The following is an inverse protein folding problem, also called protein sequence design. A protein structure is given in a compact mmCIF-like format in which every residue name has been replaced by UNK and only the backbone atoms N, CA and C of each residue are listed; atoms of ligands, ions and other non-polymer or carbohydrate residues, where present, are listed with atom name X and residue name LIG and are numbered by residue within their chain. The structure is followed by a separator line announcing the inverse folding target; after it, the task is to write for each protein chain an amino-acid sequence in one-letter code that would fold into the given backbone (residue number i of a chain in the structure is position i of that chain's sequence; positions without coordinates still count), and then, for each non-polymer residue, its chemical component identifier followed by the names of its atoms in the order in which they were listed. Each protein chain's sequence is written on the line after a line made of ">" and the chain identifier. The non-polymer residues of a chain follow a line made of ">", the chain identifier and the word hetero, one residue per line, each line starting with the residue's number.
data_IF_883026865860
#
_entry.id   IF_883026865860
#
_cell.length_a   1.000
_cell.length_b   1.000
_cell.length_c   1.000
_cell.angle_alpha   90.00
_cell.angle_beta   90.00
_cell.angle_gamma   90.00
#
_symmetry.space_group_name_H-M   'P 1'
#
loop_
_entity.id
_entity.type
_entity.pdbx_description
1 polymer ?
#
# COMPACT_ATOMS: atom_id res chain seq x y z
N UNK A 1 -4.70 -64.80 9.44
CA UNK A 1 -4.45 -63.69 10.50
C UNK A 1 -2.97 -63.04 10.99
N UNK A 2 -2.80 -62.05 10.13
CA UNK A 2 -1.39 -61.11 10.16
C UNK A 2 -2.04 -59.49 9.75
N UNK A 3 -2.41 -58.99 11.07
CA UNK A 3 -2.68 -57.37 11.35
C UNK A 3 -1.62 -57.10 11.07
N UNK A 4 -1.16 -55.65 9.89
CA UNK A 4 -0.36 -54.68 9.54
C UNK A 4 -0.91 -53.81 10.03
N UNK A 5 -0.70 -53.25 11.66
CA UNK A 5 -1.28 -52.25 11.95
C UNK A 5 -0.16 -50.91 11.40
N UNK A 6 -0.52 -49.74 11.04
CA UNK A 6 0.02 -48.56 11.19
C UNK A 6 0.35 -47.71 10.00
N UNK A 7 -0.53 -47.42 8.78
CA UNK A 7 0.34 -46.60 8.14
C UNK A 7 -0.43 -45.10 8.90
N UNK A 8 0.36 -44.22 8.93
CA UNK A 8 0.76 -42.72 9.51
C UNK A 8 0.04 -42.16 7.48
N UNK A 9 -1.36 -41.75 7.86
CA UNK A 9 -1.82 -41.44 6.35
C UNK A 9 -1.17 -39.59 6.17
N UNK A 10 0.30 -39.79 6.34
CA UNK A 10 0.66 -38.05 5.63
C UNK A 10 -0.11 -37.64 5.05
N UNK A 11 -1.39 -36.39 4.96
CA UNK A 11 -1.73 -35.69 3.87
C UNK A 11 -1.14 -35.10 3.04
N UNK A 12 -0.25 -35.66 2.76
CA UNK A 12 0.57 -35.12 1.36
C UNK A 12 -0.08 -35.97 0.56
N UNK A 13 -0.96 -35.34 -0.47
CA UNK A 13 -1.09 -35.69 -1.97
C UNK A 13 0.34 -35.95 -2.58
N UNK A 14 0.45 -37.51 -3.31
CA UNK A 14 1.17 -37.77 -4.13
C UNK A 14 1.97 -37.59 -5.18
N UNK A 15 3.22 -37.32 -4.67
CA UNK A 15 4.04 -36.49 -5.57
C UNK A 15 3.87 -37.09 -7.25
N UNK A 16 2.46 -36.50 -7.98
CA UNK A 16 2.88 -37.23 -9.24
C UNK A 16 3.55 -37.07 -10.25
N UNK A 17 3.65 -35.96 -10.01
CA UNK A 17 4.92 -35.24 -11.26
C UNK A 17 6.39 -34.84 -11.40
N UNK A 18 7.45 -35.50 -11.65
CA UNK A 18 8.56 -35.00 -11.54
C UNK A 18 8.54 -33.42 -12.27
N UNK A 19 8.60 -32.48 -11.79
CA UNK A 19 8.56 -30.82 -12.15
C UNK A 19 10.25 -30.49 -12.27
N UNK A 20 11.17 -30.97 -11.88
CA UNK A 20 12.12 -30.85 -12.43
C UNK A 20 12.92 -31.15 -13.91
N UNK A 21 12.09 -32.09 -14.64
CA UNK A 21 12.42 -32.15 -15.92
C UNK A 21 12.21 -31.45 -16.78
N UNK A 22 12.77 -31.96 -18.03
CA UNK A 22 12.71 -30.82 -19.26
C UNK A 22 11.33 -31.08 -19.69
N UNK A 23 10.78 -32.72 -19.48
CA UNK A 23 9.94 -32.94 -20.16
C UNK A 23 8.82 -32.25 -19.51
N UNK A 24 8.43 -31.73 -18.29
CA UNK A 24 7.34 -31.18 -17.80
C UNK A 24 7.40 -29.89 -17.71
N UNK A 25 8.37 -28.94 -18.66
CA UNK A 25 8.63 -28.08 -19.02
C UNK A 25 8.45 -27.29 -20.63
N UNK A 26 8.42 -28.73 -21.26
CA UNK A 26 8.26 -28.42 -22.68
C UNK A 26 7.20 -28.79 -22.97
N UNK A 27 5.82 -28.56 -22.25
CA UNK A 27 4.91 -28.86 -22.64
C UNK A 27 3.74 -27.68 -23.31
N UNK A 28 3.10 -27.76 -24.29
CA UNK A 28 2.42 -27.16 -25.17
C UNK A 28 1.32 -26.26 -24.08
N UNK A 29 0.70 -26.34 -23.05
CA UNK A 29 -0.06 -26.07 -22.13
C UNK A 29 1.37 -24.85 -21.03
N UNK A 30 2.55 -25.14 -20.65
CA UNK A 30 3.51 -24.15 -20.60
C UNK A 30 3.45 -23.20 -21.19
N UNK A 31 3.34 -23.66 -22.59
CA UNK A 31 3.64 -22.17 -23.44
C UNK A 31 2.50 -20.97 -23.45
N UNK A 32 1.45 -21.55 -23.26
CA UNK A 32 -0.21 -21.09 -23.39
C UNK A 32 -0.21 -20.53 -21.95
N UNK A 33 0.47 -21.13 -20.76
CA UNK A 33 0.54 -20.25 -19.41
C UNK A 33 1.77 -18.67 -19.82
N UNK A 34 2.89 -19.39 -20.44
CA UNK A 34 3.46 -18.16 -20.31
C UNK A 34 3.53 -17.05 -21.22
N UNK A 35 2.61 -17.31 -22.38
CA UNK A 35 1.83 -16.00 -23.21
C UNK A 35 1.01 -15.56 -22.30
N UNK A 36 0.36 -16.52 -21.73
CA UNK A 36 -0.53 -15.33 -20.42
C UNK A 36 0.15 -14.26 -19.73
N UNK A 37 1.22 -15.01 -19.00
CA UNK A 37 2.41 -14.48 -17.96
C UNK A 37 2.68 -13.21 -18.99
N UNK A 38 3.07 -13.25 -19.91
CA UNK A 38 3.55 -12.63 -20.63
C UNK A 38 3.04 -10.76 -20.85
N UNK A 39 1.54 -11.65 -21.68
CA UNK A 39 0.90 -10.65 -22.09
C UNK A 39 0.66 -9.83 -20.60
N UNK A 40 0.07 -10.51 -19.39
CA UNK A 40 0.04 -9.36 -18.49
C UNK A 40 1.45 -8.84 -17.74
N UNK A 41 2.37 -9.00 -18.30
CA UNK A 41 3.45 -8.02 -17.80
C UNK A 41 3.55 -7.02 -18.89
N UNK A 42 3.23 -7.38 -20.27
CA UNK A 42 3.87 -6.06 -21.32
C UNK A 42 2.32 -5.30 -20.70
N UNK A 43 1.27 -5.85 -20.40
CA UNK A 43 0.36 -5.08 -20.46
C UNK A 43 0.32 -4.17 -19.00
N UNK A 44 1.10 -4.35 -17.59
CA UNK A 44 1.23 -3.60 -16.46
C UNK A 44 1.89 -2.71 -17.21
N UNK A 45 3.48 -3.11 -17.87
CA UNK A 45 4.44 -2.20 -18.33
C UNK A 45 4.04 -1.13 -19.12
N UNK A 46 2.92 -1.15 -20.39
CA UNK A 46 2.58 -0.05 -20.88
C UNK A 46 1.65 0.69 -19.67
N UNK A 47 0.47 0.18 -19.26
CA UNK A 47 -0.18 1.01 -18.24
C UNK A 47 1.33 2.21 -17.76
N UNK A 48 2.29 1.39 -16.61
CA UNK A 48 3.39 2.04 -16.46
C UNK A 48 3.79 3.07 -16.81
N UNK A 49 4.51 2.47 -18.27
CA UNK A 49 5.21 3.41 -19.22
C UNK A 49 3.65 5.04 -19.69
N UNK A 50 2.56 4.65 -20.00
CA UNK A 50 1.98 5.19 -20.08
C UNK A 50 1.20 6.56 -18.69
N UNK A 51 1.29 6.30 -17.57
CA UNK A 51 1.17 7.28 -16.59
C UNK A 51 1.90 7.47 -15.94
N UNK A 52 3.12 7.15 -16.14
CA UNK A 52 4.29 7.51 -14.94
C UNK A 52 5.47 7.91 -15.77
N UNK A 53 5.53 6.87 -17.14
CA UNK A 53 7.44 7.39 -17.84
C UNK A 53 7.29 8.70 -18.99
N UNK A 54 5.81 8.42 -19.88
CA UNK A 54 5.29 9.60 -21.11
C UNK A 54 5.58 11.00 -19.96
N UNK A 55 6.41 11.08 -18.96
CA UNK A 55 5.88 12.85 -18.13
C UNK A 55 7.47 12.78 -17.95
N UNK A 56 8.57 12.32 -18.54
CA UNK A 56 9.54 12.72 -18.28
C UNK A 56 9.99 14.10 -19.64
N UNK A 57 9.14 13.45 -20.34
CA UNK A 57 9.23 14.35 -22.30
C UNK A 57 9.05 15.86 -21.95
N UNK A 58 7.95 16.75 -21.68
CA UNK A 58 7.17 17.29 -21.51
C UNK A 58 7.42 18.63 -20.26
N UNK A 59 8.40 18.65 -19.72
CA UNK A 59 8.61 18.90 -17.96
C UNK A 59 8.68 20.48 -18.26
N UNK A 60 9.09 20.97 -19.79
CA UNK A 60 9.54 22.73 -20.15
C UNK A 60 8.03 23.51 -20.45
N UNK A 61 7.24 23.33 -20.60
CA UNK A 61 5.80 24.18 -20.66
C UNK A 61 4.59 24.18 -20.52
N UNK A 62 4.48 24.01 -18.95
CA UNK A 62 2.98 24.22 -18.81
C UNK A 62 2.81 24.60 -17.32
N UNK A 63 3.44 25.75 -16.68
CA UNK A 63 3.00 26.29 -15.36
C UNK A 63 1.71 27.03 -15.54
N UNK A 64 0.82 26.50 -15.66
CA UNK A 64 -0.55 26.87 -15.09
C UNK A 64 -2.10 25.82 -15.69
N UNK A 65 -1.99 26.10 -14.29
CA UNK A 65 -3.84 25.51 -14.16
C UNK A 65 -4.21 23.89 -14.18
N UNK A 66 -3.38 22.96 -14.53
CA UNK A 66 -4.33 21.84 -14.65
C UNK A 66 -4.48 21.06 -13.37
N UNK A 67 -6.19 20.13 -13.38
CA UNK A 67 -6.66 19.69 -12.44
C UNK A 67 -5.74 18.70 -11.97
N UNK A 68 -5.82 18.09 -10.32
CA UNK A 68 -4.39 17.50 -10.09
C UNK A 68 -4.37 16.26 -10.86
N UNK A 69 -2.89 16.08 -10.81
CA UNK A 69 -2.79 15.07 -11.98
C UNK A 69 -2.64 13.55 -11.39
N UNK A 70 -3.12 12.91 -12.21
CA UNK A 70 -3.75 11.53 -11.11
C UNK A 70 -2.81 10.28 -10.52
N UNK A 71 -1.52 10.81 -11.11
CA UNK A 71 -0.70 9.93 -10.19
C UNK A 71 0.28 11.13 -8.86
N UNK A 72 0.04 12.52 -8.78
CA UNK A 72 0.53 13.30 -8.34
C UNK A 72 0.25 12.54 -6.58
N UNK A 73 1.27 12.90 -5.35
CA UNK A 73 0.85 12.65 -4.02
C UNK A 73 1.67 13.67 -3.63
N UNK A 74 0.73 14.20 -2.54
CA UNK A 74 1.49 15.34 -1.42
C UNK A 74 1.92 14.13 -0.39
N UNK A 75 3.16 15.02 0.31
CA UNK A 75 3.74 14.36 1.81
C UNK A 75 2.81 14.40 2.31
N UNK A 76 2.14 15.14 2.86
CA UNK A 76 0.91 15.17 4.00
C UNK A 76 -0.02 14.19 3.72
N UNK A 77 -0.40 13.72 2.32
CA UNK A 77 -1.52 12.37 2.17
C UNK A 77 -0.83 11.15 2.79
N UNK A 78 0.41 10.94 3.25
CA UNK A 78 1.04 9.57 3.61
C UNK A 78 1.02 9.19 5.55
N UNK A 79 0.72 10.50 6.17
CA UNK A 79 0.50 10.44 7.05
C UNK A 79 -0.74 11.05 7.90
N UNK A 80 -1.52 11.61 7.22
CA UNK A 80 -2.48 12.85 7.83
C UNK A 80 -3.51 11.71 7.68
N UNK A 81 -4.74 11.69 8.88
CA UNK A 81 -6.11 11.64 8.71
C UNK A 81 -7.21 12.29 7.90
N UNK A 82 -8.09 11.56 7.74
CA UNK A 82 -9.62 12.03 6.75
C UNK A 82 -10.06 13.17 7.77
N UNK A 83 -10.18 12.95 8.97
CA UNK A 83 -11.00 14.43 9.30
C UNK A 83 -9.60 15.02 10.05
N UNK A 84 -10.06 16.46 10.19
CA UNK A 84 -8.85 17.47 11.24
C UNK A 84 -9.45 17.67 12.50
N UNK A 85 -10.61 16.50 13.23
CA UNK A 85 -10.54 16.21 14.48
C UNK A 85 -9.58 15.15 14.74
N UNK A 86 -8.94 14.01 14.10
CA UNK A 86 -8.51 13.13 14.40
C UNK A 86 -6.88 13.61 14.49
N UNK A 87 -6.17 13.47 15.62
CA UNK A 87 -5.07 13.54 15.93
C UNK A 87 -3.86 12.49 15.08
N UNK A 88 -2.73 13.30 14.48
CA UNK A 88 -2.28 12.12 13.68
C UNK A 88 -1.65 11.32 14.05
N UNK A 89 -1.07 11.19 15.62
CA UNK A 89 -0.98 10.06 16.53
C UNK A 89 -1.68 8.92 16.54
N UNK A 90 -2.88 8.99 16.54
CA UNK A 90 -4.10 8.21 16.28
C UNK A 90 -4.09 6.78 15.05
N UNK A 91 -3.81 7.43 14.00
CA UNK A 91 -3.18 6.71 12.72
C UNK A 91 -1.60 5.74 12.90
N UNK A 92 -0.73 7.06 13.72
CA UNK A 92 0.57 6.20 14.57
C UNK A 92 0.56 5.05 14.71
N UNK A 93 -0.59 5.14 15.91
CA UNK A 93 -0.91 4.19 16.63
C UNK A 93 -1.47 2.93 16.00
N UNK A 94 -2.34 2.99 15.22
CA UNK A 94 -3.01 2.39 14.26
C UNK A 94 -1.83 1.52 13.77
N UNK A 95 -1.04 1.63 12.89
CA UNK A 95 0.45 1.41 12.19
C UNK A 95 0.99 0.28 12.93
N UNK A 96 1.51 1.31 13.84
CA UNK A 96 2.43 0.48 14.92
C UNK A 96 1.88 -0.80 15.91
N UNK A 97 0.44 -0.52 16.24
CA UNK A 97 -0.09 -2.05 16.94
C UNK A 97 -0.35 -3.35 15.34
N UNK A 98 -0.84 -3.18 14.00
CA UNK A 98 -1.17 -3.43 13.11
C UNK A 98 0.35 -4.50 12.31
N UNK A 99 1.56 -3.14 12.47
CA UNK A 99 2.70 -3.81 12.42
C UNK A 99 3.03 -4.60 13.50
N UNK A 100 3.06 -4.55 14.45
CA UNK A 100 3.01 -5.83 15.78
C UNK A 100 2.63 -6.84 15.24
N UNK A 101 1.11 -6.74 15.13
CA UNK A 101 0.42 -7.62 14.95
C UNK A 101 0.65 -8.78 13.85
N UNK A 102 1.21 -8.08 12.81
CA UNK A 102 1.38 -8.94 11.45
C UNK A 102 3.09 -9.14 11.57
N UNK A 103 3.55 -8.76 12.10
CA UNK A 103 5.15 -9.18 12.60
C UNK A 103 4.81 -10.42 13.41
N UNK A 104 4.17 -10.57 14.59
CA UNK A 104 3.94 -11.53 15.53
C UNK A 104 3.55 -12.85 14.81
N UNK A 105 2.42 -12.54 14.10
CA UNK A 105 1.39 -13.54 13.04
C UNK A 105 2.87 -13.89 12.75
N UNK A 106 3.63 -13.64 11.70
CA UNK A 106 4.79 -13.81 10.70
C UNK A 106 5.76 -14.92 11.75
N UNK A 107 5.94 -14.23 12.35
CA UNK A 107 7.16 -14.84 13.39
C UNK A 107 6.27 -15.93 13.67
N UNK A 108 5.23 -16.24 14.27
CA UNK A 108 4.79 -17.44 15.31
C UNK A 108 4.43 -18.16 13.78
N UNK A 109 3.58 -18.09 12.56
CA UNK A 109 3.32 -19.06 11.54
C UNK A 109 4.87 -19.72 10.91
N UNK A 110 6.08 -18.65 11.35
CA UNK A 110 7.05 -19.27 10.48
C UNK A 110 8.14 -20.13 11.34
N UNK A 111 7.65 -20.36 12.61
CA UNK A 111 7.86 -20.82 14.00
C UNK A 111 7.65 -21.86 14.09
N UNK A 112 6.06 -22.11 14.10
CA UNK A 112 5.32 -23.33 14.14
C UNK A 112 5.28 -24.29 12.78
N UNK A 113 5.12 -23.60 11.65
CA UNK A 113 5.02 -24.09 10.23
C UNK A 113 5.91 -24.25 9.41
N UNK A 114 6.98 -24.04 9.93
CA UNK A 114 8.11 -23.54 9.27
C UNK A 114 8.19 -23.27 7.89
N UNK A 115 9.29 -22.92 7.48
CA UNK A 115 10.03 -22.23 6.38
C UNK A 115 9.20 -22.29 4.92
N UNK A 116 8.80 -23.72 4.59
CA UNK A 116 7.88 -23.78 3.52
C UNK A 116 6.33 -23.24 3.30
N UNK A 117 6.08 -22.53 4.66
CA UNK A 117 4.62 -22.10 4.47
C UNK A 117 4.87 -20.36 3.67
N UNK A 118 6.57 -19.88 3.12
CA UNK A 118 6.45 -18.83 2.58
C UNK A 118 6.62 -18.94 1.03
N UNK A 119 6.13 -20.40 0.67
CA UNK A 119 5.85 -20.76 -0.72
C UNK A 119 4.61 -19.98 -1.24
N UNK A 120 3.47 -20.12 0.18
CA UNK A 120 2.36 -19.40 -0.36
C UNK A 120 1.84 -17.72 -0.76
N UNK A 121 1.23 -17.74 -1.32
CA UNK A 121 0.86 -16.23 -1.78
C UNK A 121 0.53 -15.61 -0.75
N UNK A 122 -0.56 -16.31 -0.04
CA UNK A 122 -0.96 -15.71 1.50
C UNK A 122 -0.05 -15.15 2.42
N UNK A 123 1.10 -16.07 2.47
CA UNK A 123 2.29 -15.16 3.70
C UNK A 123 3.04 -14.29 2.26
N UNK A 124 3.17 -14.01 1.37
CA UNK A 124 4.03 -12.86 0.46
C UNK A 124 2.73 -11.36 0.94
N UNK A 125 1.79 -11.92 0.27
CA UNK A 125 0.61 -10.90 1.35
C UNK A 125 0.74 -10.54 2.13
N UNK A 126 0.97 -11.36 3.55
CA UNK A 126 1.03 -10.79 4.81
C UNK A 126 2.65 -10.45 4.76
N UNK A 127 3.25 -10.76 4.48
CA UNK A 127 4.68 -10.34 4.67
C UNK A 127 5.32 -8.45 3.92
N UNK A 128 4.04 -8.47 2.62
CA UNK A 128 4.29 -7.13 2.33
C UNK A 128 3.34 -6.56 2.79
N UNK A 129 1.79 -6.98 3.00
CA UNK A 129 1.69 -6.20 4.47
C UNK A 129 1.96 -5.85 5.26
N UNK A 130 2.61 -6.49 6.31
CA UNK A 130 3.35 -5.79 7.04
C UNK A 130 5.03 -4.99 7.07
N UNK A 131 5.20 -5.40 6.05
CA UNK A 131 6.28 -4.07 5.13
C UNK A 131 5.53 -3.21 5.06
N UNK A 132 4.50 -2.75 4.31
CA UNK A 132 3.21 -1.76 4.24
C UNK A 132 3.25 -1.15 5.70
N UNK A 133 2.80 -1.56 6.72
CA UNK A 133 2.52 -0.93 7.93
C UNK A 133 3.78 -0.55 8.50
N UNK A 134 5.14 -1.32 8.10
CA UNK A 134 6.57 -1.05 8.95
C UNK A 134 6.65 1.07 7.96
N UNK A 135 6.48 0.66 6.57
CA UNK A 135 7.04 2.07 6.13
C UNK A 135 5.84 2.83 6.24
N UNK A 136 4.83 3.06 6.87
CA UNK A 136 3.63 3.40 7.13
C UNK A 136 3.85 4.28 8.52
N UNK A 137 4.29 3.23 9.50
CA UNK A 137 5.23 3.56 11.04
C UNK A 137 6.01 4.46 11.14
N UNK A 138 7.08 4.26 10.36
CA UNK A 138 8.09 5.27 9.66
C UNK A 138 7.76 6.86 9.46
N UNK A 139 7.04 6.67 8.47
CA UNK A 139 5.99 8.06 7.53
C UNK A 139 5.15 8.79 8.37
N UNK A 140 4.50 8.02 9.10
CA UNK A 140 3.80 8.60 10.43
C UNK A 140 4.18 9.29 11.26
N UNK A 141 5.60 8.53 11.93
CA UNK A 141 6.01 9.17 13.24
C UNK A 141 6.72 10.37 12.35
N UNK A 142 7.36 9.96 11.56
CA UNK A 142 8.36 11.65 10.74
C UNK A 142 7.17 12.83 10.24
N UNK A 143 6.02 12.21 10.30
CA UNK A 143 4.68 13.32 10.03
C UNK A 143 4.56 13.60 11.22
N UNK A 144 4.12 12.78 12.35
CA UNK A 144 3.90 13.64 13.43
C UNK A 144 4.95 14.32 14.13
N UNK A 145 6.46 14.02 13.89
CA UNK A 145 7.47 14.81 14.37
C UNK A 145 7.56 16.33 13.64
N UNK A 146 7.20 16.27 12.85
CA UNK A 146 6.79 17.37 11.98
C UNK A 146 5.60 18.20 12.52
N UNK A 147 4.84 17.63 12.69
CA UNK A 147 3.36 18.40 12.87
C UNK A 147 3.71 18.88 14.42
N UNK A 148 4.45 18.13 15.15
CA UNK A 148 4.67 18.94 16.58
C UNK A 148 5.54 19.62 16.31
N UNK A 149 6.83 19.38 15.76
CA UNK A 149 7.59 20.69 16.03
C UNK A 149 6.89 22.17 15.24
N UNK A 150 5.83 21.84 14.08
CA UNK A 150 5.42 23.44 13.69
C UNK A 150 4.34 24.19 14.77
N UNK A 151 4.04 23.57 15.76
CA UNK A 151 3.18 23.60 16.93
C UNK A 151 4.00 24.11 18.07
N UNK A 152 5.25 23.25 18.17
CA UNK A 152 5.93 23.74 19.05
C UNK A 152 6.81 25.37 18.67
N UNK A 153 7.46 25.41 17.34
CA UNK A 153 8.16 26.45 16.66
C UNK A 153 7.32 28.05 16.83
N UNK A 154 6.03 27.57 16.83
CA UNK A 154 4.93 29.00 16.84
C UNK A 154 5.26 29.85 18.52
N UNK A 155 5.18 28.51 19.99
CA UNK A 155 5.29 28.80 20.93
C UNK A 155 7.31 29.68 21.41
N UNK A 156 7.89 29.11 20.31
CA UNK A 156 9.24 29.67 21.19
C UNK A 156 9.86 30.97 20.55
N UNK A 157 9.41 31.30 18.92
CA UNK A 157 9.68 32.79 19.18
C UNK A 157 8.75 34.20 19.64
N UNK A 158 8.07 33.73 20.55
CA UNK A 158 7.45 35.12 21.31
C UNK A 158 8.57 35.05 22.92
N UNK A 159 10.03 34.19 23.26
CA UNK A 159 10.09 34.32 24.20
C UNK A 159 11.99 34.78 24.20
N UNK A 160 12.28 35.64 23.21
CA UNK A 160 13.26 36.08 23.38
C UNK A 160 13.44 37.71 23.29
N UNK A 161 12.63 38.43 24.29
CA UNK A 161 12.82 39.66 25.10
C UNK A 161 12.99 39.77 26.07
N UNK A 162 14.72 39.91 26.22
CA UNK A 162 15.02 41.15 27.21
C UNK A 162 15.30 40.72 28.82
N UNK A 163 16.66 40.88 29.02
CA UNK A 163 17.30 40.89 30.35
C UNK A 163 18.72 41.35 29.69
N UNK A 164 19.40 42.65 29.72
CA UNK A 164 19.79 43.56 30.41
C UNK A 164 19.80 44.44 29.60
N UNK A 165 19.70 45.73 30.81
CA UNK A 165 18.73 47.67 31.09
C UNK A 165 20.25 48.17 31.37
N UNK A 166 20.35 49.02 30.61
CA UNK A 166 21.53 49.95 30.56
C UNK A 166 21.38 51.41 30.17
N UNK A 167 20.78 52.32 30.65
CA UNK A 167 20.59 53.63 31.43
C UNK A 167 21.29 54.66 30.36
N UNK A 168 20.24 55.91 29.69
CA UNK A 168 20.63 57.31 30.13
C UNK A 168 20.51 58.02 28.67
N UNK A 169 19.51 58.72 28.46
CA UNK A 169 19.83 60.60 28.65
C UNK A 169 18.69 61.14 27.80
N UNK A 170 17.83 61.81 28.00
CA UNK A 170 17.02 63.08 28.09
C UNK A 170 15.92 62.76 26.83
N UNK A 171 14.97 64.26 26.77
CA UNK A 171 13.51 63.73 25.62
C UNK A 171 13.58 65.56 24.99
N UNK A 172 12.69 65.35 24.31
CA UNK A 172 12.06 66.07 23.56
C UNK A 172 12.49 66.37 21.66
N UNK A 173 11.54 66.37 21.20
CA UNK A 173 11.01 67.06 19.80
C UNK A 173 9.92 65.78 19.08
N UNK A 174 8.65 66.90 18.73
CA UNK A 174 7.79 66.60 18.50
C UNK A 174 7.60 66.76 16.99
N UNK A 175 6.86 65.60 16.23
CA UNK A 175 6.76 65.14 14.66
C UNK A 175 6.06 64.40 14.41
N UNK A 176 4.48 65.06 14.22
CA UNK A 176 4.02 64.14 13.09
C UNK A 176 3.97 63.15 12.62
N UNK A 177 3.46 62.02 11.96
CA UNK A 177 2.48 61.39 11.02
C UNK A 177 2.13 59.88 11.56
N UNK A 178 0.80 59.62 11.38
CA UNK A 178 0.18 58.64 10.46
C UNK A 178 0.52 57.26 11.16
N UNK A 179 -0.30 56.54 11.99
CA UNK A 179 -1.30 55.21 11.67
C UNK A 179 -1.80 54.81 12.87
N UNK A 180 -3.15 54.96 12.53
CA UNK A 180 -4.16 54.27 13.18
C UNK A 180 -4.33 52.67 12.97
N UNK A 181 -4.80 51.73 13.70
CA UNK A 181 -4.74 50.70 14.08
C UNK A 181 -4.99 49.86 13.06
N UNK A 182 -4.83 49.69 12.16
CA UNK A 182 -5.31 49.22 11.24
C UNK A 182 -5.49 47.46 11.62
N UNK A 183 -6.08 46.32 12.04
CA UNK A 183 -6.53 45.21 12.63
C UNK A 183 -5.60 43.94 11.81
N UNK A 184 -5.13 43.00 12.32
CA UNK A 184 -4.03 42.59 12.10
C UNK A 184 -5.25 41.36 11.84
N UNK A 185 -5.87 41.16 10.21
CA UNK A 185 -5.96 40.36 10.33
C UNK A 185 -6.17 39.83 8.70
N UNK A 186 -4.71 39.50 8.51
CA UNK A 186 -3.81 39.01 7.31
C UNK A 186 -2.58 38.47 7.26
N UNK A 187 -2.81 37.12 8.02
CA UNK A 187 -1.45 36.59 8.46
C UNK A 187 -2.26 35.02 8.65
N UNK A 188 -2.87 34.41 8.91
CA UNK A 188 -3.25 33.44 8.32
C UNK A 188 -4.05 32.14 7.92
N UNK A 189 -4.13 32.49 6.20
CA UNK A 189 -4.33 31.88 5.10
C UNK A 189 -3.62 31.69 4.16
N UNK A 190 -2.18 32.33 4.61
CA UNK A 190 -0.98 31.45 3.80
C UNK A 190 -1.39 29.86 3.34
N UNK A 191 -1.85 29.41 2.40
CA UNK A 191 -1.27 28.06 2.43
C UNK A 191 -0.21 27.74 1.83
N UNK A 192 0.40 27.09 2.94
CA UNK A 192 1.69 26.38 2.57
C UNK A 192 1.51 25.40 1.52
N UNK A 193 1.84 25.95 0.37
CA UNK A 193 1.93 25.09 -1.02
C UNK A 193 2.54 24.10 -0.45
N UNK A 194 1.07 22.85 -0.60
CA UNK A 194 1.32 21.69 -0.24
C UNK A 194 3.03 20.92 -0.59
N UNK A 195 3.76 20.59 -0.05
CA UNK A 195 5.03 19.84 -0.52
C UNK A 195 4.92 18.40 -1.70
N UNK A 196 5.27 18.17 -2.56
CA UNK A 196 5.11 17.01 -3.62
C UNK A 196 5.65 16.02 -2.80
N UNK A 197 5.38 14.69 -2.71
CA UNK A 197 5.79 13.42 -1.86
C UNK A 197 6.85 12.95 -2.04
N UNK A 198 8.20 13.01 -1.17
CA UNK A 198 9.38 12.17 -1.73
C UNK A 198 9.04 10.52 -2.43
N UNK A 199 10.80 10.34 -2.78
CA UNK A 199 10.54 8.81 -3.05
C UNK A 199 9.40 7.53 -2.39
N UNK A 200 9.84 7.98 -1.06
CA UNK A 200 9.33 6.87 -0.07
C UNK A 200 7.46 7.00 0.26
N UNK A 201 7.30 8.26 -0.18
CA UNK A 201 5.77 8.50 -0.16
C UNK A 201 4.87 7.37 -1.55
N UNK A 202 6.01 7.63 -2.72
CA UNK A 202 5.38 6.91 -3.55
C UNK A 202 5.80 5.82 -3.94
N UNK A 203 6.84 4.87 -3.22
CA UNK A 203 7.28 3.50 -2.72
C UNK A 203 5.91 3.21 -1.90
N UNK A 204 5.46 4.39 -0.93
CA UNK A 204 4.22 3.40 -0.01
C UNK A 204 3.11 3.66 -0.26
N UNK A 205 2.83 4.70 -1.48
CA UNK A 205 1.44 4.07 -1.93
C UNK A 205 1.24 3.08 -3.03
N UNK A 206 2.38 2.83 -3.98
CA UNK A 206 2.37 1.87 -4.49
C UNK A 206 2.08 0.48 -3.94
N UNK A 207 2.76 0.26 -2.98
CA UNK A 207 2.73 -0.93 -1.69
C UNK A 207 0.81 -0.95 -1.21
N UNK A 208 0.36 0.16 -0.94
CA UNK A 208 -0.68 -0.14 -0.36
C UNK A 208 -1.45 -0.74 -1.65
N UNK A 209 -1.53 0.00 -2.60
CA UNK A 209 -2.12 -0.82 -3.98
C UNK A 209 -1.88 -1.61 -4.08
N UNK A 210 -1.01 -2.15 -4.37
CA UNK A 210 -0.54 -3.51 -4.66
C UNK A 210 -1.03 -4.69 -2.97
N UNK A 211 -0.86 -4.11 -1.95
CA UNK A 211 -1.47 -5.09 -1.02
C UNK A 211 -2.89 -5.14 -1.28
N UNK A 212 -3.99 -4.12 -1.35
CA UNK A 212 -5.36 -3.53 -1.61
C UNK A 212 -5.73 -4.94 -2.64
N UNK A 213 -4.85 -5.06 -3.77
CA UNK A 213 -5.23 -5.55 -4.43
C UNK A 213 -5.57 -7.28 -4.05
N UNK A 214 -4.12 -7.63 -3.69
CA UNK A 214 -3.63 -8.93 -2.93
C UNK A 214 -4.11 -9.45 -1.98
N UNK A 215 -4.67 -8.45 -1.19
CA UNK A 215 -5.10 -9.14 0.25
C UNK A 215 -6.80 -9.81 -0.05
N UNK A 216 -7.23 -8.87 -0.95
CA UNK A 216 -8.44 -9.31 -1.97
C UNK A 216 -8.83 -10.45 -2.62
N UNK A 217 -7.65 -10.74 -3.47
CA UNK A 217 -7.46 -11.58 -4.26
C UNK A 217 -7.12 -12.47 -3.29
N UNK A 218 -5.95 -12.92 -2.45
CA UNK A 218 -6.27 -13.87 -1.68
C UNK A 218 -7.97 -13.92 -1.14
N UNK A 219 -8.18 -13.73 -0.39
CA UNK A 219 -9.76 -13.34 0.13
C UNK A 219 -10.79 -14.21 -0.82
N UNK A 220 -10.80 -13.60 -2.04
CA UNK A 220 -11.97 -14.29 -3.30
C UNK A 220 -11.76 -15.41 -3.20
N UNK A 221 -10.50 -15.78 -3.70
CA UNK A 221 -9.58 -17.35 -4.05
C UNK A 221 -10.20 -17.89 -2.88
N UNK A 222 -9.90 -17.89 -1.40
CA UNK A 222 -9.96 -18.50 -0.25
C UNK A 222 -12.09 -18.81 -0.55
N UNK A 223 -12.82 -17.93 -0.60
CA UNK A 223 -13.94 -17.74 -0.24
C UNK A 223 -14.64 -18.27 -1.43
N UNK A 224 -14.26 -17.43 -2.57
CA UNK A 224 -15.35 -18.59 -4.25
C UNK A 224 -14.48 -19.93 -4.90
N UNK A 225 -13.44 -20.76 -4.44
CA UNK A 225 -12.69 -21.16 -4.75
C UNK A 225 -12.67 -22.81 -3.50
N UNK A 226 -12.26 -22.05 -2.55
CA UNK A 226 -11.57 -23.22 -1.63
C UNK A 226 -12.62 -23.49 -0.64
N UNK A 227 -13.81 -22.76 -0.40
CA UNK A 227 -14.91 -22.56 0.61
C UNK A 227 -14.19 -22.96 1.76
N UNK A 228 -13.50 -22.34 2.70
CA UNK A 228 -12.69 -22.30 4.31
C UNK A 228 -13.12 -20.88 4.27
N UNK A 229 -13.62 -20.24 5.31
CA UNK A 229 -13.49 -18.63 5.98
C UNK A 229 -12.20 -19.00 6.48
N UNK A 230 -10.90 -18.50 6.29
CA UNK A 230 -9.77 -18.75 6.24
C UNK A 230 -9.24 -17.03 7.38
N UNK A 231 -7.78 -17.85 7.96
CA UNK A 231 -7.14 -16.79 8.98
C UNK A 231 -6.66 -15.40 8.34
N UNK A 232 -6.78 -15.16 6.97
CA UNK A 232 -6.78 -14.14 6.16
C UNK A 232 -7.64 -12.58 6.22
N UNK A 233 -8.37 -12.87 7.08
CA UNK A 233 -9.40 -11.75 7.33
C UNK A 233 -8.76 -10.79 7.77
N UNK A 234 -7.65 -10.85 8.93
CA UNK A 234 -7.08 -9.75 9.69
C UNK A 234 -6.02 -9.06 8.74
N UNK A 235 -5.53 -9.18 7.23
CA UNK A 235 -5.24 -8.31 6.40
C UNK A 235 -5.69 -7.57 5.89
N UNK A 236 -7.16 -8.13 5.42
CA UNK A 236 -8.28 -7.38 4.62
C UNK A 236 -8.59 -6.31 5.87
N UNK A 237 -9.12 -6.87 7.02
CA UNK A 237 -9.53 -6.12 8.54
C UNK A 237 -8.64 -4.52 8.79
N UNK A 238 -7.17 -4.95 8.50
CA UNK A 238 -5.82 -3.96 9.08
C UNK A 238 -5.87 -3.05 7.78
N UNK A 239 -5.95 -3.54 6.90
CA UNK A 239 -5.66 -2.29 5.08
C UNK A 239 -6.61 -1.54 5.23
N UNK A 240 -8.17 -2.57 5.34
CA UNK A 240 -9.13 -1.65 5.21
C UNK A 240 -9.55 -0.57 6.49
N UNK A 241 -8.93 -0.99 7.78
CA UNK A 241 -8.88 0.27 9.06
C UNK A 241 -7.96 1.13 8.74
N UNK A 242 -6.75 0.75 8.03
CA UNK A 242 -5.95 1.94 7.77
C UNK A 242 -6.42 2.95 6.34
N UNK A 243 -6.85 2.41 5.38
CA UNK A 243 -7.65 2.84 4.26
C UNK A 243 -8.64 4.03 4.67
N UNK A 244 -9.15 3.74 6.21
CA UNK A 244 -10.63 4.30 6.93
C UNK A 244 -9.91 5.32 7.21
N UNK A 245 -8.87 5.21 7.81
CA UNK A 245 -8.30 6.14 8.89
C UNK A 245 -7.56 7.69 7.89
N UNK A 246 -6.39 7.08 6.58
CA UNK A 246 -5.69 7.49 6.35
C UNK A 246 -6.36 8.35 5.07
N UNK A 247 -5.81 9.54 4.51
CA UNK A 247 -6.35 10.60 3.14
C UNK A 247 -5.10 9.87 1.84
N UNK A 248 -4.48 8.74 1.90
CA UNK A 248 -3.94 8.60 0.60
C UNK A 248 -5.11 7.67 -0.73
N UNK A 249 -4.50 8.59 -1.58
CA UNK A 249 -5.13 8.66 -2.79
C UNK A 249 -4.87 7.28 -3.61
N UNK A 250 -6.60 6.61 -4.52
CA UNK A 250 -6.39 5.50 -4.85
C UNK A 250 -6.27 5.59 -6.59
N UNK A 251 -5.29 6.16 -6.90
CA UNK A 251 -5.22 6.05 -8.54
C UNK A 251 -5.61 4.61 -9.35
N UNK A 252 -6.05 4.61 -9.88
CA UNK A 252 -6.60 3.05 -10.76
C UNK A 252 -5.78 2.29 -11.71
N UNK A 253 -4.75 3.42 -12.07
CA UNK A 253 -3.59 2.79 -13.36
C UNK A 253 -2.80 2.43 -12.14
N UNK A 254 -2.45 1.97 -11.21
CA UNK A 254 -1.36 1.26 -10.17
C UNK A 254 -1.90 0.12 -10.05
N UNK A 255 -2.73 -0.22 -10.83
CA UNK A 255 -3.76 -2.11 -10.65
C UNK A 255 -2.06 -2.86 -11.76
N UNK A 256 -1.07 -2.29 -12.64
CA UNK A 256 -0.57 -2.86 -13.09
C UNK A 256 0.95 -3.05 -12.23
N UNK A 257 0.87 -2.64 -11.14
CA UNK A 257 2.02 -2.71 -9.76
C UNK A 257 1.27 -4.13 -9.37
N UNK A 258 -0.02 -4.62 -9.41
CA UNK A 258 -0.62 -5.33 -8.14
C UNK A 258 -0.17 -6.82 -9.49
N UNK A 259 -0.55 -6.39 -10.76
CA UNK A 259 -0.16 -7.75 -11.86
C UNK A 259 1.36 -8.05 -12.07
N UNK A 260 2.19 -6.97 -11.60
CA UNK A 260 3.78 -7.42 -11.88
C UNK A 260 4.15 -7.95 -10.29
N UNK A 261 3.27 -8.22 -8.97
CA UNK A 261 3.63 -8.36 -7.88
C UNK A 261 3.16 -10.00 -8.34
N UNK A 262 2.05 -10.05 -8.85
CA UNK A 262 1.37 -12.16 -9.18
C UNK A 262 2.18 -12.28 -10.23
N UNK A 263 2.40 -12.16 -11.11
CA UNK A 263 3.56 -12.33 -12.09
C UNK A 263 5.14 -12.65 -11.64
N UNK A 264 5.71 -11.43 -10.74
CA UNK A 264 6.72 -12.00 -10.32
C UNK A 264 6.36 -13.56 -9.05
N UNK A 265 4.89 -13.69 -8.27
CA UNK A 265 5.01 -14.69 -7.80
C UNK A 265 5.14 -16.30 -8.41
N UNK A 266 4.33 -15.26 -9.62
CA UNK A 266 4.42 -17.08 -10.30
C UNK A 266 5.84 -17.25 -11.21
N UNK A 267 6.37 -16.38 -11.73
CA UNK A 267 7.97 -16.34 -11.79
C UNK A 267 8.85 -17.36 -11.43
N UNK A 268 8.90 -16.77 -9.50
CA UNK A 268 9.29 -17.25 -8.48
C UNK A 268 8.92 -18.80 -8.19
N UNK A 269 7.81 -19.12 -8.19
CA UNK A 269 7.17 -20.15 -8.11
C UNK A 269 7.81 -21.52 -9.64
N UNK A 270 7.71 -20.38 -10.60
CA UNK A 270 8.44 -21.62 -11.72
C UNK A 270 9.50 -21.62 -11.58
N UNK A 271 10.73 -20.57 -11.27
CA UNK A 271 11.77 -21.16 -10.67
C UNK A 271 12.12 -22.08 -9.91
N UNK A 272 11.67 -21.74 -8.54
CA UNK A 272 11.47 -22.79 -7.52
C UNK A 272 11.16 -24.18 -8.24
N UNK A 273 10.29 -25.06 -8.53
CA UNK A 273 9.56 -25.53 -9.12
C UNK A 273 10.59 -26.49 -10.13
N UNK A 274 11.24 -25.69 -11.51
CA UNK A 274 11.87 -25.85 -12.30
C UNK A 274 13.74 -26.64 -11.20
N UNK A 275 13.74 -26.28 -10.26
CA UNK A 275 14.93 -26.16 -9.34
C UNK A 275 14.75 -27.25 -8.68
N UNK A 276 13.75 -27.88 -7.70
CA UNK A 276 13.40 -28.38 -6.74
C UNK A 276 11.96 -29.28 -6.83
N UNK A 277 12.43 -30.29 -6.62
CA UNK A 277 11.05 -31.18 -6.61
C UNK A 277 10.32 -31.08 -5.25
N UNK A 278 9.52 -30.11 -5.49
CA UNK A 278 8.08 -29.39 -4.42
C UNK A 278 6.93 -30.16 -4.86
N UNK A 279 6.03 -29.77 -3.97
CA UNK A 279 4.74 -29.79 -4.31
C UNK A 279 4.17 -28.41 -4.73
N UNK A 280 3.32 -28.41 -5.42
CA UNK A 280 2.28 -27.10 -5.65
C UNK A 280 1.67 -26.59 -4.73
N UNK A 281 2.31 -25.26 -4.22
CA UNK A 281 1.03 -24.73 -3.31
C UNK A 281 -0.01 -24.63 -3.17
N UNK A 282 -0.11 -24.48 -4.34
CA UNK A 282 -1.89 -24.26 -5.11
C UNK A 282 -1.85 -25.49 -7.10
N UNK A 283 -3.05 -26.26 -6.32
CA UNK A 283 -3.32 -27.40 -6.96
C UNK A 283 -3.11 -26.17 -8.62
N UNK A 284 -3.86 -24.91 -8.60
CA UNK A 284 -4.22 -24.20 -10.27
C UNK A 284 -3.29 -23.67 -10.66
N UNK A 285 -1.82 -23.66 -10.38
CA UNK A 285 -1.04 -23.03 -10.23
C UNK A 285 0.12 -24.53 -11.17
N UNK A 286 -0.53 -25.77 -11.06
CA UNK A 286 0.47 -27.28 -11.45
C UNK A 286 -0.18 -27.07 -13.28
N UNK A 287 1.37 -27.03 -13.92
CA UNK A 287 1.16 -27.08 -15.44
C UNK A 287 0.93 -28.50 -15.71
N UNK A 288 0.82 -29.27 -15.34
CA UNK A 288 0.13 -30.65 -15.75
C UNK A 288 -0.72 -30.72 -15.98
N UNK A 289 -1.95 -29.87 -15.43
CA UNK A 289 -3.38 -30.04 -15.45
C UNK A 289 -3.48 -29.81 -16.43
N UNK A 290 -4.84 -30.33 -17.18
CA UNK A 290 -4.93 -29.88 -18.82
C UNK A 290 -6.06 -27.99 -18.62
N UNK A 291 -6.59 -27.65 -17.57
CA UNK A 291 -6.87 -26.63 -17.25
C UNK A 291 -6.43 -25.20 -16.85
N UNK A 292 -4.89 -25.57 -17.07
CA UNK A 292 -3.59 -24.56 -16.24
C UNK A 292 -3.74 -23.27 -17.84
N UNK A 293 -3.80 -23.59 -18.51
CA UNK A 293 -3.90 -22.20 -19.31
C UNK A 293 -5.02 -21.39 -18.97
N UNK A 294 -6.35 -22.02 -18.55
CA UNK A 294 -7.87 -21.54 -17.96
C UNK A 294 -7.28 -21.13 -16.92
N UNK A 295 -6.87 -21.74 -15.77
CA UNK A 295 -6.52 -21.12 -14.58
C UNK A 295 -5.98 -19.73 -14.63
N UNK A 296 -4.55 -19.98 -15.12
CA UNK A 296 -3.82 -18.52 -15.48
C UNK A 296 -4.52 -17.28 -15.93
N UNK A 297 -5.19 -17.29 -16.66
CA UNK A 297 -6.18 -16.69 -17.43
C UNK A 297 -6.83 -16.32 -16.38
N UNK A 298 -7.65 -17.10 -15.94
CA UNK A 298 -8.98 -16.93 -14.89
C UNK A 298 -8.41 -15.98 -13.47
N UNK A 299 -7.50 -16.02 -13.03
CA UNK A 299 -6.53 -15.50 -12.13
C UNK A 299 -6.10 -13.94 -12.49
N UNK A 300 -5.48 -13.81 -13.75
CA UNK A 300 -5.47 -12.53 -14.13
C UNK A 300 -7.06 -11.51 -14.43
N UNK A 301 -7.80 -12.55 -15.03
CA UNK A 301 -8.88 -11.79 -14.88
C UNK A 301 -9.43 -11.02 -13.43
N UNK A 302 -9.39 -12.24 -12.54
CA UNK A 302 -9.70 -12.18 -11.15
C UNK A 302 -9.26 -10.40 -10.51
N UNK A 303 -8.31 -10.44 -11.03
CA UNK A 303 -7.70 -8.87 -10.18
C UNK A 303 -8.28 -7.61 -10.77
N UNK A 304 -8.98 -7.90 -11.48
CA UNK A 304 -9.94 -6.42 -12.11
C UNK A 304 -11.27 -6.56 -10.72
N UNK A 305 -11.79 -7.37 -10.40
CA UNK A 305 -12.85 -7.26 -9.82
C UNK A 305 -12.00 -7.18 -8.48
N UNK A 306 -10.85 -7.65 -8.27
CA UNK A 306 -10.26 -7.45 -6.65
C UNK A 306 -9.97 -6.07 -6.12
N UNK A 307 -9.29 -5.70 -7.48
CA UNK A 307 -8.85 -4.38 -7.43
C UNK A 307 -10.14 -3.27 -7.27
N UNK A 308 -11.29 -3.43 -8.25
CA UNK A 308 -11.89 -2.57 -8.38
C UNK A 308 -13.20 -2.37 -6.71
N UNK A 309 -13.13 -3.95 -6.49
CA UNK A 309 -14.03 -3.31 -5.18
C UNK A 309 -13.39 -2.72 -4.00
N UNK A 310 -12.03 -2.98 -3.54
CA UNK A 310 -11.61 -2.36 -2.97
C UNK A 310 -11.33 -0.88 -3.59
N UNK A 311 -10.87 -0.30 -4.85
CA UNK A 311 -10.95 0.92 -5.37
C UNK A 311 -12.29 2.07 -5.25
N UNK A 312 -13.85 1.01 -5.56
CA UNK A 312 -15.06 1.18 -5.14
C UNK A 312 -15.35 1.43 -3.44
N UNK A 313 -14.76 0.79 -2.91
CA UNK A 313 -14.72 1.08 -1.30
C UNK A 313 -14.05 2.05 -0.74
N UNK A 314 -13.00 2.48 -1.78
CA UNK A 314 -12.24 3.51 -0.83
C UNK A 314 -12.94 5.05 -1.89
N UNK A 315 -13.44 4.95 -2.77
CA UNK A 315 -14.58 5.62 -3.17
C UNK A 315 -15.88 6.25 -2.28
N UNK A 316 -16.22 5.28 -1.87
CA UNK A 316 -17.09 5.13 -1.20
C UNK A 316 -17.31 5.98 0.14
N UNK A 317 -15.64 5.46 0.32
CA UNK A 317 -15.54 6.54 2.27
C UNK A 317 -15.38 7.83 1.71
N UNK A 318 -14.39 8.27 0.79
CA UNK A 318 -14.52 9.85 0.31
C UNK A 318 -15.64 10.52 0.19
N UNK A 319 -16.73 9.57 -0.02
CA UNK A 319 -17.84 9.74 -0.77
C UNK A 319 -18.67 10.23 0.42
N UNK A 320 -19.11 9.33 1.24
CA UNK A 320 -19.36 9.36 2.62
C UNK A 320 -18.88 10.57 3.92
N UNK A 321 -17.26 10.25 3.73
CA UNK A 321 -16.67 11.10 5.13
C UNK A 321 -16.99 12.82 4.41
N UNK A 322 -17.13 13.20 2.92
CA UNK A 322 -17.08 14.44 2.66
C UNK A 322 -18.82 14.61 2.93
N UNK A 323 -19.67 14.05 2.75
CA UNK A 323 -21.11 13.94 2.98
C UNK A 323 -21.46 14.44 4.61
N UNK A 324 -20.68 13.10 5.37
CA UNK A 324 -20.99 13.14 7.12
C UNK A 324 -20.06 14.30 7.52
N UNK A 325 -19.38 14.63 7.07
CA UNK A 325 -18.26 15.52 8.02
C UNK A 325 -17.69 16.71 6.91
N UNK A 326 -18.71 17.60 6.50
CA UNK A 326 -18.20 18.56 5.18
C UNK A 326 -16.73 19.64 6.24
N UNK A 327 -16.81 19.85 7.32
CA UNK A 327 -15.89 20.67 7.66
C UNK A 327 -14.78 20.60 8.40
N UNK A 328 -14.51 19.12 8.44
CA UNK A 328 -13.70 18.56 9.14
C UNK A 328 -12.88 17.36 7.81
N UNK A 329 -13.49 17.32 6.79
CA UNK A 329 -12.87 16.48 6.26
C UNK A 329 -11.74 16.96 5.00
N UNK A 330 -10.97 16.81 5.43
CA UNK A 330 -8.91 17.27 4.67
C UNK A 330 -8.60 16.47 3.73
N UNK A 331 -8.58 15.23 2.81
CA UNK A 331 -8.43 15.13 1.73
C UNK A 331 -9.38 15.58 0.34
N UNK A 332 -8.15 15.65 -0.69
CA UNK A 332 -8.90 16.11 -1.82
C UNK A 332 -9.56 15.12 -2.32
N UNK A 333 -10.61 16.17 -3.19
CA UNK A 333 -11.91 15.09 -4.12
C UNK A 333 -11.26 14.70 -5.38
#
# INVERSE_FOLDING_TARGET
>A
MTYKTGSKVSWHPALTVDTTTSEYWLNWRVILCAIWVLITMIFAFFIIWKYEGFRNSNRDTAETQQPEKAGFLYEDETWKPCLRGVHPAWLLAFRVLAFAVLLILLVATALFDGGSIFYYYTQWTCTFTAIYFGLGSSLSMYGCYQYHKSLGGDKVDNVEGDAEQGICATPAVLGESSNSSAKHTSSREEFNARRPAGFWGYVFQIIFQMNAGAVLLTDCVFWFIILVINMHTINAVLLLGDAALNCLRFPMFRIAYFFLWTVTYVIVQWVVHACVKIWWAYPFLDLSSPYAPLWYFAVAVMHIPCYGVFALAIRLKHTLLSRWFPDSYQCVK
#
